data_IF_908336479179
#
_entry.id   IF_908336479179
#
_cell.length_a   1.000
_cell.length_b   1.000
_cell.length_c   1.000
_cell.angle_alpha   90.00
_cell.angle_beta   90.00
_cell.angle_gamma   90.00
#
_symmetry.space_group_name_H-M   'P 1'
#
loop_
_entity.id
_entity.type
_entity.pdbx_description
1 polymer ?
#
# COMPACT_ATOMS: atom_id res chain seq x y z
N UNK A 1 12.42 14.94 6.34
CA UNK A 1 13.74 14.11 7.21
C UNK A 1 14.31 14.52 8.32
N UNK A 2 13.94 16.19 8.62
CA UNK A 2 14.63 17.03 9.33
C UNK A 2 13.80 17.87 9.71
N UNK A 3 13.37 17.75 10.72
CA UNK A 3 12.07 19.12 11.99
C UNK A 3 12.67 19.95 11.92
N UNK A 4 12.79 20.91 11.33
CA UNK A 4 13.41 22.48 11.34
C UNK A 4 12.88 22.86 12.51
N UNK A 5 11.57 22.62 12.57
CA UNK A 5 11.00 23.05 14.33
C UNK A 5 11.43 22.40 15.44
N UNK A 6 11.54 21.03 15.66
CA UNK A 6 12.10 20.58 16.44
C UNK A 6 13.83 20.65 16.83
N UNK A 7 14.40 21.05 15.41
CA UNK A 7 16.01 20.67 15.06
C UNK A 7 16.69 19.18 15.57
N UNK A 8 15.74 18.24 14.77
CA UNK A 8 15.94 17.07 14.85
C UNK A 8 15.77 16.19 13.78
N UNK A 9 16.65 14.98 13.80
CA UNK A 9 16.26 14.07 12.35
C UNK A 9 14.98 13.33 12.63
N UNK A 10 14.49 12.62 11.72
CA UNK A 10 13.43 12.32 11.78
C UNK A 10 13.88 10.34 12.33
N UNK A 11 13.09 9.97 13.11
CA UNK A 11 14.12 8.54 14.02
C UNK A 11 14.19 7.99 12.55
N UNK A 12 15.23 7.34 13.10
CA UNK A 12 15.61 5.93 12.24
C UNK A 12 15.33 5.05 12.01
N UNK A 13 14.78 4.69 13.67
CA UNK A 13 14.50 3.50 14.34
C UNK A 13 12.64 3.60 13.42
N UNK A 14 11.64 4.18 13.70
CA UNK A 14 10.32 4.16 13.19
C UNK A 14 10.28 4.30 12.29
N UNK A 15 11.50 4.62 10.92
CA UNK A 15 11.59 4.69 9.89
C UNK A 15 11.97 3.12 9.39
N UNK A 16 13.03 2.27 9.99
CA UNK A 16 12.99 0.85 9.58
C UNK A 16 12.32 0.27 9.96
N UNK A 17 11.54 0.48 11.12
CA UNK A 17 10.01 -0.53 11.75
C UNK A 17 9.06 -0.13 10.46
N UNK A 18 8.97 0.79 9.95
CA UNK A 18 8.01 1.27 8.70
C UNK A 18 8.12 0.25 7.95
N UNK A 19 9.49 0.51 6.95
CA UNK A 19 9.97 -0.75 6.01
C UNK A 19 9.82 -1.77 5.74
N UNK A 20 10.34 -2.21 7.21
CA UNK A 20 10.20 -3.89 7.85
C UNK A 20 8.67 -4.20 8.03
N UNK A 21 8.01 -3.73 8.28
CA UNK A 21 6.43 -3.82 8.73
C UNK A 21 5.74 -4.02 7.16
N UNK A 22 6.23 -2.66 6.53
CA UNK A 22 4.89 -2.54 5.24
C UNK A 22 6.02 -2.99 3.96
N UNK A 23 6.70 -3.23 3.50
CA UNK A 23 7.29 -3.39 2.50
C UNK A 23 8.17 -4.75 2.91
N UNK A 24 9.18 -5.17 3.39
CA UNK A 24 9.49 -6.36 3.73
C UNK A 24 8.89 -7.18 4.61
N UNK A 25 7.85 -7.62 5.37
CA UNK A 25 6.93 -8.10 5.51
C UNK A 25 5.25 -8.83 4.57
N UNK A 26 5.06 -7.45 3.33
CA UNK A 26 4.33 -8.05 2.23
C UNK A 26 5.38 -8.87 1.50
N UNK A 27 6.68 -8.84 1.12
CA UNK A 27 7.55 -9.33 0.23
C UNK A 27 7.84 -10.95 1.03
N UNK A 28 8.16 -10.81 2.02
CA UNK A 28 8.19 -12.28 2.93
C UNK A 28 6.74 -13.00 2.50
N UNK A 29 5.54 -12.34 3.15
CA UNK A 29 4.44 -12.91 3.04
C UNK A 29 3.98 -13.19 1.43
N UNK A 30 4.52 -12.42 0.53
CA UNK A 30 4.65 -12.63 -1.10
C UNK A 30 5.30 -14.27 -1.08
N UNK A 31 6.00 -13.91 -1.49
CA UNK A 31 7.75 -15.44 -1.28
C UNK A 31 7.25 -16.74 -0.63
N UNK A 32 6.71 -16.77 0.72
CA UNK A 32 6.20 -18.29 1.21
C UNK A 32 4.85 -18.36 0.33
N UNK A 33 3.85 -17.31 0.47
CA UNK A 33 2.59 -17.68 -0.15
C UNK A 33 2.76 -18.70 -1.71
N UNK A 34 3.59 -17.93 -2.55
CA UNK A 34 4.48 -18.85 -3.80
C UNK A 34 4.80 -20.00 -3.50
N UNK A 35 5.56 -20.13 -2.43
CA UNK A 35 6.01 -21.41 -2.07
C UNK A 35 4.83 -22.48 -1.63
N UNK A 36 4.18 -22.07 -1.24
CA UNK A 36 2.61 -23.03 -1.16
C UNK A 36 1.72 -22.99 -2.01
N UNK A 37 1.44 -21.95 -3.02
CA UNK A 37 0.87 -21.74 -4.15
C UNK A 37 1.01 -22.98 -5.45
N UNK A 38 2.50 -23.25 -5.26
CA UNK A 38 3.28 -23.86 -6.20
C UNK A 38 2.09 -25.17 -6.64
N UNK A 39 2.27 -25.82 -5.04
CA UNK A 39 1.43 -27.19 -5.39
C UNK A 39 0.00 -26.98 -6.05
N UNK A 40 -0.49 -25.92 -6.25
CA UNK A 40 -1.64 -25.52 -6.85
C UNK A 40 -1.85 -26.38 -8.45
N UNK A 41 -2.87 -27.08 -8.43
CA UNK A 41 -3.14 -27.68 -9.69
C UNK A 41 -3.89 -26.65 -10.25
N UNK A 42 -3.24 -26.67 -12.00
CA UNK A 42 -3.80 -25.51 -12.78
C UNK A 42 -5.34 -25.38 -13.45
N UNK A 43 -6.00 -24.74 -13.33
CA UNK A 43 -7.42 -24.87 -14.17
C UNK A 43 -7.65 -24.87 -15.59
N UNK A 44 -8.50 -24.60 -16.66
CA UNK A 44 -8.73 -25.05 -17.74
C UNK A 44 -7.92 -23.81 -18.17
N UNK A 45 -7.33 -23.14 -17.37
CA UNK A 45 -6.83 -22.11 -18.68
C UNK A 45 -5.56 -21.45 -18.37
N UNK A 46 -5.52 -22.86 -17.45
CA UNK A 46 -3.76 -22.99 -16.71
C UNK A 46 -3.55 -21.97 -15.99
N UNK A 47 -4.38 -21.39 -14.67
CA UNK A 47 -4.27 -20.29 -13.84
C UNK A 47 -4.04 -20.99 -12.52
N UNK A 48 -3.04 -20.74 -11.54
CA UNK A 48 -2.94 -21.39 -10.51
C UNK A 48 -3.46 -20.29 -8.78
N UNK A 49 -3.42 -19.08 -9.16
CA UNK A 49 -3.79 -18.69 -8.39
C UNK A 49 -3.30 -17.12 -8.81
N UNK A 50 -4.06 -16.45 -7.46
CA UNK A 50 -3.78 -14.53 -7.84
C UNK A 50 -3.67 -14.73 -6.35
N UNK A 51 -2.34 -13.22 -6.54
CA UNK A 51 -2.32 -12.61 -5.19
C UNK A 51 -2.72 -10.98 -5.21
N UNK A 52 -2.82 -10.82 -4.20
CA UNK A 52 -3.15 -9.15 -4.42
C UNK A 52 -2.65 -8.36 -3.23
N UNK A 53 -1.54 -7.49 -3.28
CA UNK A 53 -0.95 -6.56 -2.31
C UNK A 53 -2.42 -5.58 -2.17
N UNK A 54 -1.62 -4.76 -0.85
CA UNK A 54 -2.43 -3.57 -0.22
C UNK A 54 -1.48 -2.45 -0.43
N UNK A 55 -0.94 -1.47 -1.11
CA UNK A 55 0.11 -0.72 -1.22
C UNK A 55 -1.21 0.74 -0.68
N UNK A 56 -1.11 1.80 -1.13
CA UNK A 56 -1.56 3.22 -0.83
C UNK A 56 -1.57 4.33 -2.06
N UNK A 57 -2.35 5.02 -2.06
CA UNK A 57 -2.16 5.76 -3.10
C UNK A 57 -0.47 7.35 -2.58
N UNK A 58 -0.27 7.08 -1.14
CA UNK A 58 0.67 7.41 -0.58
C UNK A 58 2.03 7.24 -1.22
N UNK A 59 2.08 5.93 -1.92
CA UNK A 59 2.77 5.45 -2.62
C UNK A 59 3.26 6.10 -3.84
N UNK A 60 2.05 6.63 -4.72
CA UNK A 60 2.31 7.40 -5.69
C UNK A 60 2.46 8.70 -6.02
N UNK A 61 1.60 9.72 -5.09
CA UNK A 61 2.57 11.03 -4.54
C UNK A 61 2.47 11.35 -2.77
N UNK A 62 4.13 10.93 -2.60
CA UNK A 62 4.22 10.68 -1.38
C UNK A 62 4.48 11.94 -0.31
N UNK A 63 3.61 12.19 1.01
CA UNK A 63 3.32 13.94 0.88
C UNK A 63 4.90 13.48 2.29
N UNK A 64 5.33 14.70 2.16
CA UNK A 64 6.55 14.92 3.48
C UNK A 64 6.58 14.71 5.08
N UNK A 65 5.01 14.66 5.65
CA UNK A 65 4.61 14.35 6.40
C UNK A 65 4.86 12.98 6.86
N UNK A 66 4.37 11.83 5.72
CA UNK A 66 4.44 10.08 5.86
C UNK A 66 5.37 9.59 4.76
N UNK A 67 6.21 10.27 5.16
CA UNK A 67 7.43 10.00 3.52
C UNK A 67 7.78 8.60 4.09
N UNK A 68 8.31 7.46 5.45
CA UNK A 68 8.55 6.31 5.24
C UNK A 68 7.44 5.57 5.02
N UNK A 69 6.10 6.16 5.27
CA UNK A 69 4.57 5.22 4.67
C UNK A 69 4.56 5.18 3.13
N UNK A 70 4.91 6.46 2.69
CA UNK A 70 4.71 6.58 1.14
C UNK A 70 5.88 5.98 0.98
N UNK A 71 6.90 6.13 1.10
CA UNK A 71 8.22 5.41 0.70
C UNK A 71 8.33 3.15 0.66
N UNK A 72 7.91 3.16 1.82
CA UNK A 72 7.23 1.65 1.84
C UNK A 72 6.07 1.02 1.01
N UNK A 73 5.32 2.13 0.71
CA UNK A 73 3.80 1.80 -0.32
C UNK A 73 4.26 1.59 -1.73
N UNK A 74 4.94 2.80 -1.59
CA UNK A 74 5.61 2.68 -3.48
C UNK A 74 6.23 1.72 -3.55
N UNK A 75 7.50 0.61 -2.60
CA UNK A 75 8.19 -0.31 -2.64
C UNK A 75 6.53 -1.42 -3.24
N UNK A 76 5.65 -1.43 -2.75
CA UNK A 76 5.40 -2.68 -2.61
C UNK A 76 4.57 -2.44 -4.39
N UNK A 77 4.24 -1.09 -4.47
CA UNK A 77 3.93 -1.04 -6.14
C UNK A 77 5.09 -1.47 -6.89
N UNK A 78 5.92 -1.00 -6.52
CA UNK A 78 6.99 -1.18 -7.62
C UNK A 78 7.82 -2.56 -7.87
N UNK A 79 7.50 -3.50 -6.68
CA UNK A 79 7.86 -5.14 -6.95
C UNK A 79 6.58 -5.57 -7.41
N UNK A 80 5.29 -4.86 -7.92
CA UNK A 80 4.18 -5.73 -8.26
C UNK A 80 4.54 -6.60 -9.57
N UNK A 81 4.55 -5.12 -10.42
CA UNK A 81 5.57 -5.44 -11.92
C UNK A 81 6.49 -6.67 -12.04
N UNK A 82 7.47 -6.41 -11.38
CA UNK A 82 8.84 -7.72 -11.87
C UNK A 82 8.18 -9.32 -11.37
N UNK A 83 7.69 -9.12 -10.15
CA UNK A 83 6.81 -10.05 -10.05
C UNK A 83 6.09 -10.68 -10.59
N UNK A 84 4.99 -10.43 -11.31
CA UNK A 84 3.75 -10.30 -11.90
C UNK A 84 4.78 -11.10 -13.51
N UNK A 85 5.65 -10.35 -13.90
CA UNK A 85 6.78 -10.56 -15.50
C UNK A 85 6.77 -11.81 -15.24
N UNK A 86 7.44 -12.54 -13.82
CA UNK A 86 7.99 -13.78 -13.58
C UNK A 86 7.12 -14.66 -13.56
N UNK A 87 5.97 -14.51 -13.10
CA UNK A 87 5.24 -15.37 -12.40
C UNK A 87 3.71 -15.86 -13.55
N UNK A 88 3.65 -15.11 -14.23
CA UNK A 88 2.72 -14.79 -15.46
C UNK A 88 2.65 -15.89 -15.90
N UNK A 89 3.88 -16.23 -16.73
CA UNK A 89 3.81 -17.39 -17.87
C UNK A 89 3.92 -18.68 -16.75
N UNK A 90 3.92 -18.71 -15.44
CA UNK A 90 3.49 -19.96 -14.83
C UNK A 90 2.07 -20.07 -14.32
N UNK A 91 1.28 -19.22 -14.70
CA UNK A 91 0.11 -19.40 -14.24
C UNK A 91 -0.31 -18.54 -13.06
N UNK A 92 0.17 -17.95 -12.51
CA UNK A 92 0.19 -16.92 -11.78
C UNK A 92 -0.44 -15.33 -11.99
N UNK A 93 -0.73 -14.67 -11.47
CA UNK A 93 -1.15 -13.33 -11.71
C UNK A 93 -1.35 -12.60 -10.29
N UNK A 94 -0.37 -11.35 -10.44
CA UNK A 94 -0.34 -10.30 -9.02
C UNK A 94 -0.57 -9.31 -9.42
N UNK A 95 -1.09 -8.30 -8.59
CA UNK A 95 -1.87 -7.10 -8.47
C UNK A 95 -1.53 -6.59 -7.22
N UNK A 96 -1.70 -4.93 -7.16
CA UNK A 96 -1.69 -3.82 -6.24
C UNK A 96 -2.77 -3.36 -6.56
N UNK A 97 -3.51 -3.17 -5.10
CA UNK A 97 -4.88 -2.23 -4.64
C UNK A 97 -3.79 -0.86 -4.11
N UNK A 98 -4.13 -0.15 -4.83
CA UNK A 98 -3.32 1.20 -3.67
C UNK A 98 -4.71 2.30 -3.31
N UNK A 99 -5.86 1.85 -2.59
CA UNK A 99 -6.55 2.58 -1.45
C UNK A 99 -6.14 4.06 -1.36
N UNK A 100 -7.35 5.02 -1.57
CA UNK A 100 -7.04 6.30 -0.86
C UNK A 100 -7.69 6.42 0.58
N UNK A 101 -7.90 7.37 1.30
CA UNK A 101 -8.89 7.41 2.47
C UNK A 101 -10.23 6.66 2.40
N UNK A 102 -10.14 5.30 3.45
CA UNK A 102 -11.23 4.57 3.29
C UNK A 102 -11.85 4.69 5.02
N UNK A 103 -12.93 4.11 5.07
CA UNK A 103 -13.96 4.57 6.20
C UNK A 103 -13.63 3.28 6.83
N UNK A 104 -12.14 3.26 7.41
CA UNK A 104 -12.06 1.77 8.34
C UNK A 104 -11.58 2.13 9.60
N UNK A 105 -11.36 1.26 10.93
CA UNK A 105 -11.15 1.60 12.23
C UNK A 105 -10.02 2.15 12.06
N UNK A 106 -8.87 2.05 11.31
CA UNK A 106 -7.36 2.68 11.24
C UNK A 106 -7.46 3.90 10.79
N UNK A 107 -8.78 4.50 10.16
CA UNK A 107 -8.75 5.66 9.76
C UNK A 107 -9.47 6.08 11.02
N UNK A 108 -9.03 7.06 11.90
CA UNK A 108 -9.70 7.47 12.68
C UNK A 108 -10.64 8.45 12.38
N UNK A 109 -12.15 8.31 13.25
CA UNK A 109 -13.17 9.52 13.41
C UNK A 109 -12.74 11.00 12.97
N UNK A 110 -12.98 10.98 12.29
CA UNK A 110 -12.72 12.79 11.61
C UNK A 110 -11.06 12.50 11.02
N UNK A 111 -10.52 11.90 10.44
CA UNK A 111 -10.09 11.67 9.35
C UNK A 111 -10.83 11.82 7.94
N UNK A 112 -11.32 11.43 7.93
CA UNK A 112 -12.73 11.09 6.97
C UNK A 112 -13.52 12.33 7.12
N UNK A 113 -13.27 13.46 6.34
CA UNK A 113 -14.14 14.68 6.62
C UNK A 113 -14.79 14.74 5.52
N UNK A 114 -16.07 14.99 5.75
CA UNK A 114 -16.82 15.69 4.53
C UNK A 114 -16.51 17.55 4.54
N UNK A 115 -16.79 17.99 2.99
CA UNK A 115 -16.63 19.30 2.60
C UNK A 115 -16.89 20.75 3.48
N UNK A 116 -16.88 20.72 4.42
CA UNK A 116 -17.15 21.77 5.30
C UNK A 116 -15.66 21.92 7.00
N UNK A 117 -15.24 20.92 7.03
CA UNK A 117 -13.98 20.99 7.38
C UNK A 117 -12.66 21.17 6.32
N UNK A 118 -12.25 21.67 5.77
CA UNK A 118 -11.19 22.05 5.12
C UNK A 118 -10.23 20.77 5.23
N UNK A 119 -10.23 20.16 4.05
CA UNK A 119 -9.11 18.88 3.80
C UNK A 119 -8.03 19.68 4.19
N UNK A 120 -6.85 20.01 4.75
CA UNK A 120 -5.47 20.22 5.34
C UNK A 120 -4.52 19.21 5.21
N UNK A 121 -5.00 18.32 5.21
CA UNK A 121 -3.72 16.79 4.99
C UNK A 121 -3.51 16.50 3.33
N UNK A 122 -2.61 16.65 2.97
CA UNK A 122 -1.97 16.43 1.13
C UNK A 122 -2.72 15.24 0.63
N UNK A 123 -3.43 14.34 1.41
CA UNK A 123 -4.28 13.11 1.05
C UNK A 123 -5.61 13.79 0.57
N UNK A 124 -6.38 14.31 1.39
CA UNK A 124 -7.40 14.66 0.82
C UNK A 124 -7.81 15.76 -0.39
N UNK A 125 -6.82 16.37 -0.92
CA UNK A 125 -6.35 17.17 -2.09
C UNK A 125 -6.69 16.33 -2.97
N UNK A 126 -6.49 14.59 -2.97
CA UNK A 126 -6.08 14.03 -4.30
C UNK A 126 -7.51 12.97 -4.48
N UNK A 127 -8.20 13.40 -3.61
CA UNK A 127 -9.38 13.09 -3.55
C UNK A 127 -10.70 13.94 -4.80
N UNK A 128 -10.84 13.29 -5.67
CA UNK A 128 -11.85 13.54 -6.71
C UNK A 128 -13.30 13.67 -6.36
N UNK A 129 -13.53 12.79 -5.07
CA UNK A 129 -14.49 12.86 -5.48
C UNK A 129 -14.74 13.18 -3.71
N UNK A 130 -15.85 14.10 -3.28
CA UNK A 130 -16.11 14.60 -1.98
C UNK A 130 -16.48 13.83 -0.51
N UNK A 131 -15.71 12.67 -0.59
CA UNK A 131 -15.55 11.61 0.26
C UNK A 131 -14.64 10.60 0.53
N UNK A 132 -14.99 9.89 1.64
CA UNK A 132 -13.76 8.58 1.70
C UNK A 132 -15.02 7.27 0.88
N UNK A 133 -14.06 6.99 0.54
CA UNK A 133 -14.64 5.26 0.15
C UNK A 133 -14.69 4.71 1.11
N UNK A 134 -15.79 3.70 0.81
CA UNK A 134 -16.36 2.49 1.71
C UNK A 134 -15.66 1.30 1.77
N UNK A 135 -15.57 0.76 2.55
CA UNK A 135 -14.42 -1.06 2.41
C UNK A 135 -15.05 -1.60 1.51
N UNK A 136 -16.45 -1.59 1.52
CA UNK A 136 -17.15 -2.60 0.33
C UNK A 136 -16.95 -2.04 -1.16
N UNK A 137 -16.27 -1.24 -1.26
CA UNK A 137 -15.75 -0.53 -2.43
C UNK A 137 -14.57 -0.86 -3.06
N UNK A 138 -13.72 -1.66 -1.77
CA UNK A 138 -11.93 -1.80 -2.28
C UNK A 138 -12.29 -3.55 -2.42
#
# INVERSE_FOLDING_TARGET
IYDMKTDQPHSLELWRDTIDINLFGTFNAVRLAIGLMKENQPDKDNQRGVLINTASVAGFNVPTSTLAYGISKAGVIAMTEPIAKSLGPLGYRVNTLAPGPVRTPLVQEGSCIEKDHLVTDALGSLLNLDRCGEPNEI
#
